data_IF_306710559005
#
_entry.id   IF_306710559005
#
_cell.length_a   1.000
_cell.length_b   1.000
_cell.length_c   1.000
_cell.angle_alpha   90.00
_cell.angle_beta   90.00
_cell.angle_gamma   90.00
#
_symmetry.space_group_name_H-M   'P 1'
#
loop_
_entity.id
_entity.type
_entity.pdbx_description
1 polymer ?
#
# COMPACT_ATOMS: atom_id res chain seq x y z
N UNK A 1 -18.35 -17.99 13.10
CA UNK A 1 -19.21 -16.80 13.77
C UNK A 1 -19.31 -15.93 12.46
N UNK A 2 -20.53 -15.42 12.56
CA UNK A 2 -20.82 -14.53 11.43
C UNK A 2 -21.16 -13.04 11.70
N UNK A 3 -20.18 -12.47 11.19
CA UNK A 3 -20.62 -10.93 11.65
C UNK A 3 -21.34 -10.13 11.20
N UNK A 4 -21.73 -9.09 12.41
CA UNK A 4 -23.24 -8.18 11.53
C UNK A 4 -22.92 -7.11 10.68
N UNK A 5 -23.30 -6.49 9.87
CA UNK A 5 -22.86 -5.91 8.72
C UNK A 5 -22.06 -4.25 9.36
N UNK A 6 -22.54 -3.92 11.29
CA UNK A 6 -21.88 -2.64 11.52
C UNK A 6 -20.61 -3.05 12.24
N UNK A 7 -20.17 -4.64 12.36
CA UNK A 7 -18.22 -4.83 12.35
C UNK A 7 -17.80 -5.46 11.78
N UNK A 8 -18.21 -5.60 10.32
CA UNK A 8 -17.83 -5.73 8.68
C UNK A 8 -17.65 -3.77 8.39
N UNK A 9 -18.53 -2.94 8.50
CA UNK A 9 -17.93 -1.51 7.92
C UNK A 9 -16.79 -0.88 9.52
N UNK A 10 -16.75 -1.15 9.77
CA UNK A 10 -16.17 -0.96 11.45
C UNK A 10 -14.97 -0.70 10.74
N UNK A 11 -14.82 -2.42 10.77
CA UNK A 11 -13.39 -2.66 10.24
C UNK A 11 -12.63 -2.65 9.14
N UNK A 12 -13.52 -2.31 7.67
CA UNK A 12 -13.18 -1.65 6.86
C UNK A 12 -12.73 -0.16 6.86
N UNK A 13 -13.30 0.17 7.56
CA UNK A 13 -13.03 1.60 8.24
C UNK A 13 -12.06 1.83 8.98
N UNK A 14 -11.56 1.16 9.66
CA UNK A 14 -10.14 1.02 10.51
C UNK A 14 -8.69 0.73 9.32
N UNK A 15 -9.43 -0.74 8.84
CA UNK A 15 -8.79 -0.96 7.95
C UNK A 15 -7.97 0.15 6.89
N UNK A 16 -8.90 0.90 6.03
CA UNK A 16 -8.66 2.00 4.82
C UNK A 16 -7.88 2.89 5.89
N UNK A 17 -8.55 3.51 7.21
CA UNK A 17 -7.49 4.75 7.47
C UNK A 17 -5.81 4.32 7.93
N UNK A 18 -6.18 2.75 8.58
CA UNK A 18 -4.51 2.47 8.72
C UNK A 18 -3.82 2.05 7.54
N UNK A 19 -4.01 1.55 6.20
CA UNK A 19 -3.57 1.37 4.91
C UNK A 19 -3.13 3.16 4.60
N UNK A 20 -3.85 4.35 4.37
CA UNK A 20 -3.37 5.32 4.12
C UNK A 20 -2.19 6.13 5.14
N UNK A 21 -2.23 5.47 6.46
CA UNK A 21 -1.48 6.04 7.76
C UNK A 21 -0.05 5.50 6.91
N UNK A 22 -0.58 4.05 6.73
CA UNK A 22 1.29 2.96 6.15
C UNK A 22 1.50 3.54 4.83
N UNK A 23 1.14 3.98 3.70
CA UNK A 23 1.25 4.21 2.71
C UNK A 23 2.37 5.92 2.58
N UNK A 24 1.21 6.36 3.52
CA UNK A 24 1.84 7.96 4.02
C UNK A 24 3.12 7.92 4.84
N UNK A 25 3.38 6.80 5.54
CA UNK A 25 4.66 6.67 6.07
C UNK A 25 6.01 5.85 5.34
N UNK A 26 5.79 4.93 4.40
CA UNK A 26 6.59 4.53 3.31
C UNK A 26 6.91 5.36 2.26
N UNK A 27 6.32 6.09 1.87
CA UNK A 27 5.80 7.14 0.88
C UNK A 27 6.92 8.32 1.06
N UNK A 28 6.57 8.61 2.63
CA UNK A 28 7.36 9.81 4.01
C UNK A 28 6.76 11.08 2.65
N UNK A 29 4.94 11.17 2.59
CA UNK A 29 4.85 12.74 2.15
C UNK A 29 3.75 13.04 3.23
N UNK A 30 3.55 14.15 3.44
CA UNK A 30 2.21 14.67 4.52
C UNK A 30 1.35 15.68 3.26
N UNK A 31 1.64 15.99 2.20
CA UNK A 31 -0.16 16.02 1.16
C UNK A 31 0.26 15.26 -0.22
N UNK A 32 -0.80 15.48 -1.29
CA UNK A 32 -0.87 14.86 -2.05
C UNK A 32 -0.05 14.96 -2.99
N UNK A 33 0.20 16.73 -3.41
CA UNK A 33 1.45 17.17 -3.76
C UNK A 33 2.91 17.43 -3.51
N UNK A 34 2.97 16.31 -3.08
CA UNK A 34 4.50 15.93 -2.44
C UNK A 34 4.69 14.52 -3.16
N UNK A 35 3.65 13.97 -4.02
CA UNK A 35 3.69 12.52 -4.48
C UNK A 35 4.59 12.37 -5.05
N UNK A 36 4.17 13.28 -6.57
CA UNK A 36 5.40 13.14 -7.56
C UNK A 36 6.49 13.48 -7.13
N UNK A 37 7.42 14.20 -5.97
CA UNK A 37 8.58 14.59 -5.83
C UNK A 37 9.28 13.36 -4.69
N UNK A 38 8.58 12.79 -4.02
CA UNK A 38 8.98 11.75 -3.33
C UNK A 38 8.57 10.30 -3.50
N UNK A 39 7.84 10.00 -4.94
CA UNK A 39 7.70 8.94 -5.77
C UNK A 39 7.67 8.94 -7.07
N UNK A 40 8.37 9.63 -7.81
CA UNK A 40 8.77 10.23 -9.20
C UNK A 40 8.59 8.45 -10.33
N UNK A 41 7.90 9.18 -11.36
CA UNK A 41 7.74 8.08 -12.18
C UNK A 41 8.31 7.24 -12.74
N UNK A 42 8.39 6.05 -13.27
CA UNK A 42 9.71 5.18 -13.49
C UNK A 42 10.17 5.66 -15.19
N UNK A 43 11.19 6.24 -15.60
CA UNK A 43 11.53 5.91 -16.52
C UNK A 43 11.32 4.60 -17.28
N UNK A 44 11.64 4.29 -18.87
CA UNK A 44 11.35 3.48 -19.85
C UNK A 44 13.02 2.30 -19.03
N UNK A 45 13.96 3.08 -18.98
CA UNK A 45 15.29 2.72 -18.65
C UNK A 45 15.15 2.19 -17.90
N UNK A 46 14.20 2.87 -16.19
CA UNK A 46 14.66 2.10 -15.02
C UNK A 46 13.46 0.44 -15.09
N UNK A 47 12.45 0.79 -15.80
CA UNK A 47 11.59 -0.50 -15.70
C UNK A 47 12.59 -1.33 -16.75
N UNK A 48 12.71 -1.29 -17.63
CA UNK A 48 13.46 -2.20 -18.64
C UNK A 48 14.96 -2.81 -17.81
N UNK A 49 15.44 -2.25 -16.66
CA UNK A 49 16.85 -2.25 -15.72
C UNK A 49 16.43 -2.97 -14.62
N UNK A 50 14.80 -3.06 -14.40
CA UNK A 50 13.99 -4.03 -13.06
C UNK A 50 13.81 -5.72 -13.82
N UNK A 51 13.27 -5.14 -15.29
CA UNK A 51 12.96 -6.33 -15.81
C UNK A 51 14.22 -7.38 -15.62
N UNK A 52 15.52 -6.78 -15.90
CA UNK A 52 16.36 -7.50 -16.36
C UNK A 52 17.11 -7.85 -14.88
N UNK A 53 16.70 -7.38 -14.09
CA UNK A 53 17.58 -7.38 -12.10
C UNK A 53 18.29 -6.90 -12.34
N UNK A 54 18.59 -5.49 -12.89
CA UNK A 54 19.58 -4.66 -13.04
C UNK A 54 19.49 -3.20 -12.17
N UNK A 55 18.03 -3.16 -11.72
CA UNK A 55 17.47 -2.64 -11.29
C UNK A 55 16.63 -2.73 -9.29
N UNK A 56 17.31 -2.44 -8.09
CA UNK A 56 16.61 -3.15 -7.42
C UNK A 56 15.50 -2.79 -6.92
N UNK A 57 14.51 -4.02 -6.67
CA UNK A 57 13.03 -3.74 -6.67
C UNK A 57 12.74 -3.06 -5.25
N UNK A 58 11.29 -2.81 -5.33
CA UNK A 58 10.87 -2.12 -4.05
C UNK A 58 10.48 -2.61 -2.95
N UNK A 59 11.19 -1.56 -1.93
CA UNK A 59 11.29 -2.42 -0.56
C UNK A 59 10.58 -1.67 0.62
N UNK A 60 10.48 -1.79 1.80
CA UNK A 60 10.03 -1.01 2.94
C UNK A 60 10.96 0.02 3.47
N UNK A 61 12.01 0.01 2.65
CA UNK A 61 13.20 1.28 3.29
C UNK A 61 13.26 1.85 2.17
N UNK A 62 13.32 1.44 0.86
CA UNK A 62 13.09 2.37 -0.37
C UNK A 62 11.78 2.06 -1.22
N UNK A 63 10.80 2.44 -0.71
CA UNK A 63 9.29 1.89 -0.96
C UNK A 63 8.91 3.23 -2.21
N UNK A 64 8.34 2.65 -3.33
CA UNK A 64 8.49 3.38 -4.91
C UNK A 64 7.35 2.68 -5.29
N UNK A 65 6.09 3.89 -5.54
CA UNK A 65 4.97 3.50 -6.76
C UNK A 65 4.87 4.47 -7.54
N UNK A 66 4.90 3.74 -8.79
CA UNK A 66 4.53 4.53 -10.02
C UNK A 66 3.15 5.05 -10.21
N UNK A 67 2.73 5.90 -10.03
CA UNK A 67 1.42 6.81 -9.93
C UNK A 67 1.11 6.79 -11.76
N UNK A 68 2.22 7.11 -12.43
CA UNK A 68 1.31 7.20 -13.88
C UNK A 68 1.28 6.41 -14.42
N UNK A 69 2.22 5.11 -14.54
CA UNK A 69 1.97 3.74 -15.22
C UNK A 69 1.00 2.75 -14.16
N UNK A 70 0.56 2.02 -15.08
CA UNK A 70 -0.76 0.95 -14.72
C UNK A 70 -0.03 0.46 -13.01
N UNK A 71 -1.48 0.80 -12.38
CA UNK A 71 -1.53 0.27 -11.22
C UNK A 71 -1.23 -1.83 -11.06
N UNK A 72 -2.18 -1.93 -11.22
CA UNK A 72 -2.05 -3.28 -11.31
C UNK A 72 -1.36 -4.47 -12.95
N UNK A 73 -0.91 -3.74 -13.74
CA UNK A 73 -0.36 -4.24 -14.69
C UNK A 73 1.52 -4.11 -14.90
N UNK A 74 1.58 -3.24 -14.29
CA UNK A 74 3.00 -2.73 -14.39
C UNK A 74 3.76 -3.56 -13.08
N UNK A 75 4.82 -4.50 -13.95
CA UNK A 75 5.33 -5.52 -12.50
C UNK A 75 6.13 -4.83 -11.91
N UNK A 76 6.91 -3.73 -11.88
CA UNK A 76 7.50 -3.03 -10.88
C UNK A 76 6.13 -2.38 -9.38
N UNK A 77 4.91 -1.74 -9.68
CA UNK A 77 3.63 -1.72 -9.30
C UNK A 77 3.10 -2.78 -8.60
N UNK A 78 3.28 -4.17 -9.07
CA UNK A 78 2.87 -5.35 -8.73
C UNK A 78 3.88 -6.09 -7.29
N UNK A 79 5.16 -5.68 -7.73
CA UNK A 79 6.26 -5.55 -6.80
C UNK A 79 6.06 -5.08 -5.12
N UNK A 80 5.49 -3.53 -5.70
CA UNK A 80 5.55 -2.62 -4.45
C UNK A 80 4.11 -2.86 -3.95
N UNK A 81 3.13 -3.35 -4.60
CA UNK A 81 1.60 -3.70 -3.65
C UNK A 81 2.21 -5.10 -3.08
N UNK A 82 2.70 -6.05 -3.37
CA UNK A 82 3.42 -7.16 -2.50
C UNK A 82 3.92 -6.39 -1.22
N UNK A 83 5.01 -5.66 -1.05
CA UNK A 83 6.37 -5.06 -0.29
C UNK A 83 5.23 -4.42 1.10
N UNK A 84 4.42 -3.93 0.40
CA UNK A 84 3.49 -3.17 0.55
C UNK A 84 2.36 -3.81 1.83
N UNK A 85 1.95 -4.99 1.25
CA UNK A 85 0.80 -5.85 1.86
C UNK A 85 1.30 -6.40 2.74
N UNK A 86 3.04 -7.02 3.14
CA UNK A 86 3.82 -7.89 3.59
C UNK A 86 4.21 -6.87 4.76
N UNK A 87 4.52 -5.46 4.31
CA UNK A 87 5.20 -4.57 5.23
C UNK A 87 4.31 -4.64 6.14
N UNK A 88 2.86 -3.97 6.17
CA UNK A 88 1.39 -3.83 6.85
C UNK A 88 1.43 -4.92 7.87
N UNK A 89 1.16 -6.31 7.16
CA UNK A 89 1.01 -7.06 7.97
C UNK A 89 1.90 -7.67 9.36
N UNK A 90 2.94 -7.01 8.64
CA UNK A 90 4.19 -7.69 9.91
C UNK A 90 3.75 -5.99 10.95
N UNK A 91 4.15 -5.00 10.48
CA UNK A 91 3.42 -3.90 11.17
C UNK A 91 2.26 -4.12 12.61
N UNK A 92 1.54 -4.39 11.62
CA UNK A 92 0.54 -5.36 12.44
C UNK A 92 0.82 -5.99 13.51
N UNK A 93 1.18 -7.51 13.07
CA UNK A 93 1.56 -8.20 14.00
C UNK A 93 2.37 -7.45 15.10
N UNK A 94 3.38 -6.72 14.90
CA UNK A 94 4.61 -6.02 15.93
C UNK A 94 3.57 -5.14 16.77
N UNK A 95 2.50 -5.05 16.68
CA UNK A 95 1.48 -3.61 17.66
C UNK A 95 1.74 -2.19 17.15
N UNK A 96 2.35 -2.19 15.86
CA UNK A 96 2.16 -0.41 15.31
C UNK A 96 0.84 0.04 15.21
N UNK A 97 0.50 -1.05 14.85
CA UNK A 97 -1.13 -0.30 14.81
C UNK A 97 -2.24 -1.41 16.13
N UNK A 98 -3.06 -0.22 16.44
CA UNK A 98 -4.24 -0.94 17.72
C UNK A 98 -5.76 -0.88 16.84
N UNK A 99 -5.95 -1.70 16.39
CA UNK A 99 -7.39 -1.59 16.04
C UNK A 99 -8.30 -1.44 17.60
N UNK A 100 -9.67 -1.11 17.19
CA UNK A 100 -10.44 -1.39 18.43
C UNK A 100 -11.15 -2.39 18.81
N UNK A 101 -11.23 -3.55 18.02
CA UNK A 101 -10.94 -5.44 18.00
C UNK A 101 -9.40 -5.97 18.03
N UNK A 102 -8.96 -6.30 18.64
CA UNK A 102 -7.77 -7.08 18.96
C UNK A 102 -7.73 -8.09 17.64
N UNK A 103 -8.70 -8.76 17.32
CA UNK A 103 -9.54 -10.10 16.36
C UNK A 103 -9.14 -9.32 15.05
N UNK A 104 -9.16 -8.24 14.68
CA UNK A 104 -9.31 -7.70 13.67
C UNK A 104 -7.60 -7.51 12.95
N UNK A 105 -6.48 -7.79 14.36
CA UNK A 105 -5.12 -8.28 13.73
C UNK A 105 -5.25 -9.67 12.86
N UNK A 106 -5.60 -10.63 13.67
CA UNK A 106 -5.74 -11.88 12.64
C UNK A 106 -6.65 -12.23 11.29
N UNK A 107 -7.68 -11.26 11.23
CA UNK A 107 -8.30 -10.64 9.97
C UNK A 107 -7.91 -10.30 9.27
N UNK A 108 -7.45 -9.49 9.08
CA UNK A 108 -5.93 -8.67 8.27
C UNK A 108 -5.54 -8.80 7.60
N UNK A 109 -5.35 -9.61 5.93
CA UNK A 109 -5.01 -10.03 5.69
C UNK A 109 -4.13 -9.64 4.21
N UNK A 110 -3.19 -10.10 3.20
CA UNK A 110 -2.90 -9.12 2.49
C UNK A 110 -3.57 -9.32 1.76
N UNK A 111 -4.51 -9.94 1.30
CA UNK A 111 -5.42 -9.70 0.24
C UNK A 111 -6.73 -8.60 0.94
N UNK A 112 -6.87 -8.85 1.57
CA UNK A 112 -7.65 -7.28 2.39
C UNK A 112 -7.17 -5.79 2.52
N UNK A 113 -5.69 -6.03 2.92
CA UNK A 113 -4.87 -5.01 2.79
C UNK A 113 -4.66 -4.55 1.72
N UNK A 114 -4.61 -5.68 0.38
CA UNK A 114 -4.40 -5.10 -1.06
C UNK A 114 -5.23 -4.59 -1.95
N UNK A 115 -6.94 -4.77 -1.11
CA UNK A 115 -8.14 -4.47 -1.70
C UNK A 115 -8.00 -2.74 -1.53
N UNK A 116 -7.91 -2.74 0.29
CA UNK A 116 -8.09 -1.14 0.72
C UNK A 116 -6.71 -0.47 -0.01
N UNK A 117 -5.76 -1.07 -0.20
CA UNK A 117 -4.54 -0.07 -1.02
C UNK A 117 -4.70 -0.18 -2.81
N UNK A 118 -5.25 -0.91 -3.28
CA UNK A 118 -5.94 -0.52 -4.40
C UNK A 118 -7.04 0.53 -4.58
N UNK A 119 -8.00 0.47 -3.88
CA UNK A 119 -8.51 1.25 -3.56
C UNK A 119 -7.87 3.31 -3.32
N UNK A 120 -7.52 2.61 -2.33
CA UNK A 120 -6.34 4.33 -1.77
C UNK A 120 -5.62 4.68 -3.32
N UNK A 121 -4.88 4.09 -3.72
CA UNK A 121 -4.21 4.66 -4.92
C UNK A 121 -5.10 4.93 -6.04
N UNK A 122 -6.57 4.27 -6.50
CA UNK A 122 -6.98 4.93 -7.29
C UNK A 122 -7.95 6.41 -6.94
N UNK A 123 -7.74 6.58 -5.90
CA UNK A 123 -8.04 7.63 -4.95
C UNK A 123 -7.01 8.88 -5.29
N UNK A 124 -6.05 8.56 -4.74
CA UNK A 124 -4.23 9.18 -5.18
C UNK A 124 -4.30 9.77 -6.72
N UNK A 125 -4.56 8.98 -7.50
CA UNK A 125 -4.39 9.05 -8.92
C UNK A 125 -5.11 9.49 -9.79
N UNK A 126 -6.79 9.93 -9.00
CA UNK A 126 -7.45 11.51 -9.35
C UNK A 126 -7.23 12.39 -9.22
N UNK A 127 -6.46 12.42 -8.11
CA UNK A 127 -5.51 14.21 -7.51
C UNK A 127 -4.05 14.47 -7.82
N UNK A 128 -3.55 13.80 -8.65
CA UNK A 128 -1.92 13.55 -9.36
C UNK A 128 -2.00 14.01 -10.04
#
# INVERSE_FOLDING_TARGET
>A
MTLNCNELHAFDSWLNRAVREHLRSLLRYDSIDQIPFVSPTLSDDELVAYLHHDMEGPTSRRFRIDFVRPWRTTIYNRAARGVFCHDFVRALGEGQYSPPDPAWVLRATQEQVGEALDSHIRYLRERL
#
